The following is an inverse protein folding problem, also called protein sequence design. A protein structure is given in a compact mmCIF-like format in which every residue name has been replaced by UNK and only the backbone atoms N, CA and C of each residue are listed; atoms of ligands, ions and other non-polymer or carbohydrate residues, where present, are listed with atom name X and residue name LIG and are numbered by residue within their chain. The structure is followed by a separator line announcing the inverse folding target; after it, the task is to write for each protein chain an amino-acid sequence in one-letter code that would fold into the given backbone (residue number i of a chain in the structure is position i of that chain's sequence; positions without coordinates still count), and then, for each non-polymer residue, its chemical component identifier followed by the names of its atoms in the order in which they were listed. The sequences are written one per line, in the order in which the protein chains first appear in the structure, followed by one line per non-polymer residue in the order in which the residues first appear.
data_IF_898448647098
#
_entry.id   IF_898448647098
#
_cell.length_a   1.000
_cell.length_b   1.000
_cell.length_c   1.000
_cell.angle_alpha   90.00
_cell.angle_beta   90.00
_cell.angle_gamma   90.00
#
_symmetry.space_group_name_H-M   'P 1'
#
loop_
_entity.id
_entity.type
_entity.pdbx_description
1 polymer ?
#
# COMPACT_ATOMS: atom_id res chain seq x y z
N UNK A 1 24.47 -52.75 -17.31
CA UNK A 1 24.40 -53.68 -18.34
C UNK A 1 23.04 -53.60 -17.88
N UNK A 2 22.15 -52.76 -17.92
CA UNK A 2 20.44 -53.15 -18.07
C UNK A 2 19.65 -51.91 -18.23
N UNK A 3 19.64 -50.90 -19.45
CA UNK A 3 18.81 -50.22 -19.91
C UNK A 3 17.17 -50.50 -19.69
N UNK A 4 16.99 -49.88 -19.07
CA UNK A 4 15.15 -49.56 -18.70
C UNK A 4 14.91 -47.94 -19.44
N UNK A 5 14.24 -47.75 -20.53
CA UNK A 5 14.08 -46.77 -20.66
C UNK A 5 12.67 -45.98 -20.34
N UNK A 6 12.32 -44.97 -19.99
CA UNK A 6 11.32 -44.39 -19.16
C UNK A 6 10.62 -44.20 -20.72
N UNK A 7 9.34 -44.34 -20.71
CA UNK A 7 8.62 -43.73 -21.99
C UNK A 7 7.57 -42.37 -21.66
N UNK A 8 8.30 -41.05 -22.29
CA UNK A 8 7.73 -39.71 -22.22
C UNK A 8 5.88 -40.10 -22.25
N UNK A 9 5.02 -39.86 -21.61
CA UNK A 9 3.97 -39.75 -21.86
C UNK A 9 3.24 -38.46 -22.36
N UNK A 10 2.47 -38.50 -23.76
CA UNK A 10 2.42 -37.01 -24.27
C UNK A 10 1.25 -36.89 -24.16
N UNK A 11 1.50 -35.17 -23.31
CA UNK A 11 -0.12 -34.58 -22.97
C UNK A 11 -0.97 -33.70 -23.86
N UNK A 12 -1.92 -34.46 -24.83
CA UNK A 12 -2.77 -33.78 -25.32
C UNK A 12 -3.22 -33.02 -24.76
N UNK A 13 -3.88 -31.53 -25.81
CA UNK A 13 -3.98 -29.89 -25.01
C UNK A 13 -5.77 -30.66 -25.52
N UNK A 14 -6.50 -30.02 -24.15
CA UNK A 14 -8.18 -29.80 -23.93
C UNK A 14 -8.61 -29.03 -25.10
N UNK A 15 -9.28 -29.19 -26.00
CA UNK A 15 -10.27 -28.77 -27.29
C UNK A 15 -11.40 -27.79 -26.32
N UNK A 16 -11.21 -26.73 -26.50
CA UNK A 16 -12.28 -25.40 -26.63
C UNK A 16 -13.64 -26.35 -26.69
N UNK A 17 -15.07 -26.37 -26.10
CA UNK A 17 -15.79 -26.64 -26.74
C UNK A 17 -16.98 -25.62 -28.01
N UNK A 18 -17.48 -26.48 -28.53
CA UNK A 18 -18.35 -26.31 -29.53
C UNK A 18 -19.00 -25.31 -29.56
N UNK A 19 -19.57 -24.69 -30.11
CA UNK A 19 -20.98 -23.82 -30.09
C UNK A 19 -22.00 -24.36 -31.10
N UNK A 20 -22.72 -24.84 -30.66
CA UNK A 20 -23.95 -25.79 -31.67
C UNK A 20 -24.99 -24.59 -32.14
N UNK A 21 -25.09 -24.27 -33.65
CA UNK A 21 -26.25 -23.71 -34.13
C UNK A 21 -27.58 -24.61 -34.07
N UNK A 22 -28.85 -23.30 -34.63
CA UNK A 22 -29.80 -24.19 -35.02
C UNK A 22 -31.21 -23.64 -34.43
N UNK A 23 -32.50 -23.30 -34.87
CA UNK A 23 -32.71 -22.66 -35.89
C UNK A 23 -34.04 -22.06 -36.25
N UNK A 24 -34.08 -20.69 -36.90
CA UNK A 24 -35.98 -21.05 -37.24
C UNK A 24 -36.48 -19.61 -36.62
N UNK A 25 -37.13 -19.13 -36.91
CA UNK A 25 -38.01 -18.38 -38.28
C UNK A 25 -38.64 -17.21 -38.70
N UNK A 26 -38.20 -16.94 -39.90
CA UNK A 26 -39.67 -15.57 -40.36
C UNK A 26 -39.75 -14.57 -40.80
N UNK A 27 -39.81 -14.41 -42.17
CA UNK A 27 -39.31 -12.98 -42.72
C UNK A 27 -40.96 -12.11 -42.56
N UNK A 28 -40.06 -10.44 -42.57
CA UNK A 28 -40.66 -9.63 -43.71
C UNK A 28 -39.84 -8.17 -43.72
N UNK A 29 -39.76 -7.97 -45.39
CA UNK A 29 -40.09 -6.98 -46.37
C UNK A 29 -38.83 -5.67 -45.88
N UNK A 30 -38.61 -5.18 -46.69
CA UNK A 30 -38.25 -4.36 -47.47
C UNK A 30 -38.27 -2.94 -46.52
N UNK A 31 -37.17 -2.12 -46.74
CA UNK A 31 -37.05 -1.14 -47.97
C UNK A 31 -35.17 -0.44 -47.16
N UNK A 32 -34.63 0.16 -48.47
CA UNK A 32 -33.52 0.78 -48.92
C UNK A 32 -33.36 2.05 -47.78
N UNK A 33 -32.01 1.82 -47.09
CA UNK A 33 -31.26 2.80 -46.47
C UNK A 33 -29.45 3.07 -46.63
N UNK A 34 -29.41 3.79 -47.88
CA UNK A 34 -28.41 4.32 -47.90
C UNK A 34 -26.92 3.64 -46.81
N UNK A 35 -25.67 3.32 -47.94
CA UNK A 35 -24.47 3.69 -47.28
C UNK A 35 -23.67 4.00 -46.61
N UNK A 36 -23.97 3.70 -45.18
CA UNK A 36 -22.73 4.30 -44.10
C UNK A 36 -21.85 3.49 -44.11
N UNK A 37 -20.72 4.11 -44.83
CA UNK A 37 -19.42 3.99 -44.66
C UNK A 37 -18.69 3.07 -43.43
N UNK A 38 -18.47 2.02 -43.34
CA UNK A 38 -18.02 0.95 -42.05
C UNK A 38 -16.62 1.98 -41.97
N UNK A 39 -16.58 3.12 -40.99
CA UNK A 39 -15.71 3.58 -40.38
C UNK A 39 -15.51 2.77 -38.92
N UNK A 40 -14.77 1.43 -39.42
CA UNK A 40 -14.15 1.06 -38.31
C UNK A 40 -13.73 1.72 -37.89
N UNK A 41 -14.17 2.45 -36.68
CA UNK A 41 -13.71 2.90 -36.02
C UNK A 41 -12.38 1.51 -35.18
N UNK A 42 -11.27 2.32 -35.74
CA UNK A 42 -10.19 1.16 -34.72
C UNK A 42 -10.25 1.22 -33.15
N UNK A 43 -10.85 0.11 -32.79
CA UNK A 43 -11.02 -0.54 -31.91
C UNK A 43 -9.36 -0.23 -31.14
N UNK A 44 -9.34 1.05 -30.70
CA UNK A 44 -7.77 0.96 -30.19
C UNK A 44 -7.60 -0.06 -29.05
N UNK A 45 -6.93 -0.94 -29.58
CA UNK A 45 -6.55 -1.88 -28.49
C UNK A 45 -5.98 -1.73 -27.67
N UNK A 46 -6.85 -1.32 -26.30
CA UNK A 46 -7.07 -1.07 -25.29
C UNK A 46 -5.62 -1.87 -24.09
N UNK A 47 -4.68 -1.99 -25.06
CA UNK A 47 -3.97 -3.03 -24.65
C UNK A 47 -2.53 -3.14 -25.40
N UNK A 48 -2.27 -1.59 -25.84
CA UNK A 48 -0.58 -1.39 -26.26
C UNK A 48 0.03 -1.92 -24.95
N UNK A 49 0.71 -3.33 -24.66
CA UNK A 49 1.65 -3.66 -23.38
C UNK A 49 2.95 -3.05 -23.31
N UNK A 50 2.76 -2.09 -23.43
CA UNK A 50 4.06 -0.80 -23.51
C UNK A 50 4.12 -0.67 -22.45
N UNK A 51 5.80 -0.47 -21.81
CA UNK A 51 5.93 0.15 -20.31
C UNK A 51 5.78 1.39 -20.68
N UNK A 52 4.61 2.02 -19.67
CA UNK A 52 4.34 3.79 -19.48
C UNK A 52 4.93 4.34 -18.59
N UNK A 53 5.40 5.62 -18.88
CA UNK A 53 5.89 5.93 -17.53
C UNK A 53 4.13 6.83 -16.82
N UNK A 54 3.96 6.76 -15.61
CA UNK A 54 2.61 7.18 -15.13
C UNK A 54 2.91 7.44 -13.32
N UNK A 55 3.05 8.28 -13.21
CA UNK A 55 2.11 8.52 -11.69
C UNK A 55 0.98 7.65 -10.99
N UNK A 56 1.59 6.46 -9.81
CA UNK A 56 0.84 5.92 -9.27
C UNK A 56 0.79 6.07 -7.75
N UNK A 57 -0.20 5.95 -7.46
CA UNK A 57 -0.09 5.56 -5.48
C UNK A 57 0.08 3.86 -5.61
N UNK A 58 0.86 3.65 -4.48
CA UNK A 58 0.99 2.27 -4.02
C UNK A 58 0.65 2.11 -2.50
N UNK A 59 -0.24 1.12 -2.00
CA UNK A 59 -0.53 1.07 -0.27
C UNK A 59 0.25 -0.33 0.04
N UNK A 60 1.14 -0.57 0.69
CA UNK A 60 1.81 -1.43 0.66
C UNK A 60 1.63 -1.84 2.45
N UNK A 61 0.55 -3.61 2.29
CA UNK A 61 0.34 -4.13 3.64
C UNK A 61 1.18 -4.67 4.35
N UNK A 62 1.66 -4.48 5.38
CA UNK A 62 2.61 -5.47 6.23
C UNK A 62 1.86 -6.39 7.34
N UNK A 63 2.30 -7.65 7.21
CA UNK A 63 1.53 -8.46 8.27
C UNK A 63 2.40 -9.14 9.35
N UNK A 64 2.47 -7.99 10.39
CA UNK A 64 3.31 -8.44 11.54
C UNK A 64 2.52 -9.82 12.12
N UNK A 65 3.25 -10.61 12.61
CA UNK A 65 3.09 -11.83 13.26
C UNK A 65 2.81 -13.01 12.40
N UNK A 66 2.99 -13.03 11.26
CA UNK A 66 2.30 -13.85 9.82
C UNK A 66 3.54 -14.92 10.31
N UNK A 67 4.93 -14.77 10.70
CA UNK A 67 5.77 -16.11 10.90
C UNK A 67 5.58 -17.31 11.84
N UNK A 68 4.87 -16.12 12.96
CA UNK A 68 4.12 -16.84 14.34
C UNK A 68 3.40 -17.63 13.78
N UNK A 69 2.13 -16.84 13.15
CA UNK A 69 0.91 -17.54 12.51
C UNK A 69 1.72 -19.02 12.12
N UNK A 70 2.80 -18.86 10.84
CA UNK A 70 3.11 -20.01 10.01
C UNK A 70 3.53 -20.94 11.19
N UNK A 71 4.52 -20.54 12.09
CA UNK A 71 5.06 -21.71 13.03
C UNK A 71 3.84 -22.10 13.97
N UNK A 72 2.73 -21.55 14.43
CA UNK A 72 1.97 -21.91 15.22
C UNK A 72 0.97 -22.89 14.28
N UNK A 73 0.66 -23.01 13.18
CA UNK A 73 -0.08 -24.03 12.46
C UNK A 73 0.85 -24.86 11.37
N UNK A 74 2.13 -25.21 11.48
CA UNK A 74 2.63 -26.29 10.77
C UNK A 74 1.66 -27.20 11.03
N UNK A 75 1.31 -28.03 11.92
CA UNK A 75 0.81 -29.08 12.05
C UNK A 75 -0.59 -28.60 11.12
N UNK A 76 -1.53 -28.00 10.67
CA UNK A 76 -2.58 -27.81 10.42
C UNK A 76 -2.83 -27.19 9.23
N UNK A 77 -2.51 -27.38 7.64
CA UNK A 77 -2.53 -26.09 6.44
C UNK A 77 -4.07 -25.58 6.04
N UNK A 78 -4.60 -26.58 6.64
CA UNK A 78 -6.06 -26.16 6.10
C UNK A 78 -6.51 -24.73 7.11
N UNK A 79 -5.90 -24.90 8.39
CA UNK A 79 -6.85 -23.58 8.86
C UNK A 79 -5.63 -22.62 8.50
N UNK A 80 -4.51 -22.78 8.02
CA UNK A 80 -4.06 -21.56 7.62
C UNK A 80 -4.15 -20.79 6.22
N UNK A 81 -4.76 -21.83 5.14
CA UNK A 81 -5.29 -21.47 4.12
C UNK A 81 -6.95 -21.02 4.40
N UNK A 82 -7.70 -21.45 5.27
CA UNK A 82 -9.14 -20.78 5.79
C UNK A 82 -8.49 -19.22 6.55
N UNK A 83 -7.66 -19.02 7.10
CA UNK A 83 -7.04 -17.66 7.52
C UNK A 83 -7.05 -16.64 6.83
N UNK A 84 -5.54 -17.35 5.67
CA UNK A 84 -5.23 -16.31 4.52
C UNK A 84 -6.61 -16.13 3.41
N UNK A 85 -7.43 -16.87 3.27
CA UNK A 85 -8.74 -17.03 2.68
C UNK A 85 -9.62 -15.61 3.08
N UNK A 86 -9.39 -15.91 4.75
CA UNK A 86 -10.31 -14.52 4.87
C UNK A 86 -9.37 -13.12 4.78
N UNK A 87 -8.32 -13.04 5.18
CA UNK A 87 -7.59 -11.87 4.63
C UNK A 87 -7.49 -11.51 3.43
N UNK A 88 -7.85 -12.59 2.27
CA UNK A 88 -7.79 -12.48 0.62
C UNK A 88 -8.93 -11.74 0.32
N UNK A 89 -10.40 -12.23 1.09
CA UNK A 89 -11.44 -11.93 0.71
C UNK A 89 -11.81 -10.60 1.08
N UNK A 90 -11.27 -10.08 2.36
CA UNK A 90 -11.27 -8.86 2.80
C UNK A 90 -10.63 -7.72 1.52
N UNK A 91 -9.57 -8.26 1.44
CA UNK A 91 -8.69 -7.52 0.32
C UNK A 91 -8.91 -6.95 -0.90
N UNK A 92 -9.75 -8.20 -1.20
CA UNK A 92 -10.50 -8.17 -2.57
C UNK A 92 -11.78 -7.40 -2.68
N UNK A 93 -12.49 -7.43 -1.47
CA UNK A 93 -13.61 -6.74 -1.64
C UNK A 93 -13.11 -5.24 -1.32
N UNK A 94 -12.04 -4.62 -0.35
CA UNK A 94 -11.90 -3.61 -0.78
C UNK A 94 -10.93 -2.46 -2.05
N UNK A 95 -10.56 -4.05 -2.45
CA UNK A 95 -9.93 -3.89 -3.96
C UNK A 95 -10.78 -3.43 -4.97
N UNK A 96 -12.14 -4.18 -5.04
CA UNK A 96 -13.22 -3.69 -6.40
C UNK A 96 -13.85 -2.37 -5.96
N UNK A 97 -14.12 -2.07 -4.10
CA UNK A 97 -14.58 -0.63 -3.99
C UNK A 97 -13.74 0.69 -4.09
N UNK A 98 -12.42 0.19 -4.44
CA UNK A 98 -11.73 1.59 -3.94
C UNK A 98 -11.21 1.48 -5.91
N UNK A 99 -11.56 0.39 -6.52
CA UNK A 99 -10.70 0.19 -7.72
C UNK A 99 -9.33 0.68 -7.47
N UNK A 100 -8.65 -0.69 -6.69
CA UNK A 100 -7.10 -0.98 -6.64
C UNK A 100 -6.75 -1.83 -7.78
N UNK A 101 -5.73 -2.15 -7.77
CA UNK A 101 -5.11 -3.24 -7.98
C UNK A 101 -4.30 -4.10 -7.48
N UNK A 102 -4.37 -5.12 -7.30
CA UNK A 102 -3.55 -6.17 -6.53
C UNK A 102 -2.14 -6.77 -7.43
N UNK A 103 -0.86 -6.32 -6.65
CA UNK A 103 -0.41 -6.00 -7.69
C UNK A 103 0.56 -7.33 -7.27
N UNK A 104 1.07 -7.71 -5.94
CA UNK A 104 1.39 -8.86 -5.92
C UNK A 104 1.12 -9.32 -4.19
N UNK A 105 1.69 -10.51 -4.10
CA UNK A 105 1.57 -10.93 -2.46
C UNK A 105 3.31 -12.04 -2.48
N UNK A 106 4.15 -11.02 -1.60
CA UNK A 106 5.50 -11.68 -1.39
C UNK A 106 5.81 -12.19 0.13
N UNK A 107 5.86 -12.88 0.85
CA UNK A 107 6.25 -13.63 2.27
C UNK A 107 4.76 -12.78 3.12
N UNK A 108 5.16 -11.46 3.83
CA UNK A 108 3.54 -11.26 5.16
C UNK A 108 3.87 -9.73 4.13
N UNK A 109 4.45 -9.23 2.90
CA UNK A 109 4.39 -7.91 2.52
C UNK A 109 3.06 -8.16 1.24
N UNK A 110 1.72 -7.60 1.10
CA UNK A 110 0.69 -7.10 -0.17
C UNK A 110 0.86 -5.70 -0.41
N UNK A 111 0.80 -6.05 -2.03
CA UNK A 111 1.07 -4.42 -2.33
C UNK A 111 -0.57 -4.35 -3.30
N UNK A 112 -0.65 -3.36 -3.18
CA UNK A 112 -1.87 -2.94 -4.03
C UNK A 112 -1.80 -1.07 -4.48
N UNK A 113 -1.65 -1.36 -5.66
CA UNK A 113 -1.62 0.16 -6.70
C UNK A 113 -2.25 0.67 -7.38
N UNK A 114 -2.53 1.69 -7.39
CA UNK A 114 -3.65 2.94 -7.67
C UNK A 114 -2.98 3.28 -9.10
N UNK A 115 -4.20 3.92 -10.16
CA UNK A 115 -3.94 4.77 -11.25
C UNK A 115 -2.74 3.48 -12.05
N UNK A 116 -2.45 2.92 -12.54
CA UNK A 116 -1.65 1.45 -12.68
C UNK A 116 -2.07 1.24 -14.24
N UNK A 117 -3.27 1.09 -14.11
CA UNK A 117 -4.22 0.39 -15.93
C UNK A 117 -5.05 1.00 -16.42
N UNK A 118 -5.36 1.94 -15.41
CA UNK A 118 -6.93 2.71 -15.94
C UNK A 118 -5.91 4.06 -14.75
N UNK A 119 -6.61 5.43 -15.94
CA UNK A 119 -6.59 6.37 -15.23
C UNK A 119 -7.84 6.36 -14.10
N UNK A 120 -6.89 7.16 -13.75
CA UNK A 120 -7.86 7.19 -11.82
C UNK A 120 -7.47 8.39 -11.21
N UNK A 121 -8.80 9.66 -11.01
CA UNK A 121 -8.32 10.90 -10.43
C UNK A 121 -8.11 10.27 -8.83
N UNK A 122 -7.66 11.05 -8.28
CA UNK A 122 -7.72 11.05 -6.82
C UNK A 122 -7.12 9.79 -6.63
N UNK A 123 -6.68 9.11 -6.90
CA UNK A 123 -6.03 7.73 -6.90
C UNK A 123 -5.14 7.85 -5.28
N UNK A 124 -4.43 8.65 -4.81
CA UNK A 124 -3.44 9.34 -3.31
C UNK A 124 -4.65 8.99 -2.07
N UNK A 125 -6.03 9.69 -2.50
CA UNK A 125 -7.18 9.77 -1.67
C UNK A 125 -7.45 7.73 -1.64
N UNK A 126 -7.76 7.02 -2.93
CA UNK A 126 -7.96 6.13 -2.56
C UNK A 126 -7.63 5.21 -2.18
N UNK A 127 -5.93 5.28 -2.64
CA UNK A 127 -5.09 4.46 -1.54
C UNK A 127 -5.46 4.33 -0.06
N UNK A 128 -5.40 5.67 0.54
CA UNK A 128 -5.69 5.84 2.25
C UNK A 128 -7.08 5.68 2.21
N UNK A 129 -7.91 5.53 1.76
CA UNK A 129 -9.59 5.23 2.21
C UNK A 129 -9.15 3.55 2.05
N UNK A 130 -8.06 2.99 0.76
CA UNK A 130 -8.33 1.69 1.06
C UNK A 130 -7.49 1.09 2.15
N UNK A 131 -6.37 1.66 2.69
CA UNK A 131 -5.35 1.32 3.56
C UNK A 131 -6.30 1.34 5.03
N UNK A 132 -7.60 2.28 5.41
CA UNK A 132 -8.03 2.79 6.58
C UNK A 132 -9.49 1.60 6.53
N UNK A 133 -10.10 1.63 5.56
CA UNK A 133 -10.74 0.54 5.44
C UNK A 133 -10.60 -0.96 5.53
N UNK A 134 -9.59 -1.27 5.10
CA UNK A 134 -8.39 -3.00 5.23
C UNK A 134 -8.21 -3.08 6.63
N UNK A 135 -7.72 -1.77 7.25
CA UNK A 135 -7.55 -1.82 8.85
C UNK A 135 -8.68 -2.07 9.94
N UNK A 136 -9.50 -1.06 9.16
CA UNK A 136 -10.75 -1.49 10.13
C UNK A 136 -11.37 -3.23 9.72
N UNK A 137 -11.81 -3.57 8.84
CA UNK A 137 -12.34 -4.96 8.02
C UNK A 137 -11.55 -5.96 8.93
N UNK A 138 -9.60 -5.47 8.78
CA UNK A 138 -8.91 -6.93 9.14
C UNK A 138 -8.86 -7.05 10.30
N UNK A 139 -9.12 -5.75 11.21
CA UNK A 139 -9.45 -5.54 12.68
C UNK A 139 -10.49 -6.60 13.33
N UNK A 140 -11.69 -6.12 12.51
CA UNK A 140 -12.93 -6.88 12.69
C UNK A 140 -12.81 -8.13 12.18
N UNK A 141 -12.11 -9.05 11.18
CA UNK A 141 -12.04 -9.88 11.40
C UNK A 141 -11.14 -11.13 12.30
N UNK A 142 -10.19 -10.25 12.98
CA UNK A 142 -9.21 -10.39 13.68
C UNK A 142 -10.62 -10.86 15.35
N UNK A 143 -10.96 -9.96 16.00
CA UNK A 143 -11.69 -10.00 16.91
C UNK A 143 -12.90 -10.83 16.79
N UNK A 144 -13.04 -10.66 15.64
CA UNK A 144 -15.05 -11.37 15.69
C UNK A 144 -14.60 -12.63 15.10
N UNK A 145 -13.67 -13.38 14.44
CA UNK A 145 -14.01 -14.44 13.21
C UNK A 145 -12.61 -15.16 14.17
N UNK A 146 -11.30 -14.67 14.20
CA UNK A 146 -10.08 -15.35 14.78
C UNK A 146 -10.32 -15.88 16.36
N UNK A 147 -10.54 -14.69 17.08
CA UNK A 147 -10.46 -14.85 18.12
C UNK A 147 -11.37 -15.40 19.11
N UNK A 148 -13.03 -15.30 18.71
CA UNK A 148 -13.99 -16.44 19.00
C UNK A 148 -14.25 -17.47 18.45
N UNK A 149 -13.65 -17.83 17.15
CA UNK A 149 -13.98 -19.23 16.95
C UNK A 149 -12.36 -20.21 17.35
N UNK A 150 -11.39 -19.71 18.24
CA UNK A 150 -10.39 -20.50 18.41
C UNK A 150 -9.59 -21.01 17.35
N UNK A 151 -9.83 -20.38 16.27
CA UNK A 151 -8.73 -21.06 15.65
C UNK A 151 -7.76 -20.42 15.62
N UNK A 152 -7.03 -19.53 16.50
CA UNK A 152 -5.67 -19.18 16.83
C UNK A 152 -5.75 -18.74 18.10
N UNK A 153 -4.54 -19.29 18.98
CA UNK A 153 -4.44 -18.97 20.15
C UNK A 153 -4.22 -17.63 20.60
N UNK A 154 -4.78 -16.99 21.86
CA UNK A 154 -4.49 -15.59 22.00
C UNK A 154 -3.82 -14.57 21.70
N UNK A 155 -2.80 -15.51 22.65
CA UNK A 155 -1.44 -14.95 22.63
C UNK A 155 -0.34 -14.53 20.97
N UNK A 156 -1.15 -15.61 20.15
CA UNK A 156 -1.12 -15.61 19.02
C UNK A 156 -1.52 -14.56 17.62
N UNK A 157 -3.08 -14.80 18.18
CA UNK A 157 -4.10 -13.30 17.87
C UNK A 157 -3.40 -11.99 18.01
N UNK A 158 -2.95 -11.71 18.99
CA UNK A 158 -2.44 -10.50 19.91
C UNK A 158 -0.85 -10.09 19.38
N UNK A 159 -0.12 -10.95 18.38
CA UNK A 159 0.82 -10.53 17.57
C UNK A 159 0.49 -10.11 16.68
N UNK A 160 -0.39 -10.62 16.08
CA UNK A 160 -0.60 -10.14 14.79
C UNK A 160 -1.38 -8.81 14.25
N UNK A 161 -0.55 -8.02 13.73
CA UNK A 161 -0.78 -6.26 13.54
C UNK A 161 -1.25 -6.36 11.71
N UNK A 162 -1.89 -5.59 11.10
CA UNK A 162 -1.43 -4.95 10.08
C UNK A 162 -0.88 -3.40 10.38
N UNK A 163 -0.09 -3.20 9.05
CA UNK A 163 0.54 -1.85 9.17
C UNK A 163 0.49 -1.92 7.46
N UNK A 164 0.33 0.09 7.06
CA UNK A 164 0.35 0.17 5.72
C UNK A 164 1.45 1.48 5.16
N UNK A 165 1.95 0.74 4.62
CA UNK A 165 2.29 2.37 4.52
C UNK A 165 2.05 2.96 2.83
N UNK A 166 2.07 3.83 2.43
CA UNK A 166 1.57 4.82 1.24
C UNK A 166 1.79 6.16 1.02
N UNK A 167 2.74 5.82 -0.49
CA UNK A 167 3.30 6.59 -0.92
C UNK A 167 2.85 6.88 -2.48
N UNK A 168 3.26 7.85 -3.04
CA UNK A 168 2.60 8.15 -4.85
C UNK A 168 4.37 8.41 -5.46
N UNK A 169 4.43 8.33 -6.72
CA UNK A 169 5.85 7.97 -7.13
C UNK A 169 5.75 7.69 -8.48
N UNK A 170 6.05 8.57 -9.67
CA UNK A 170 6.43 8.26 -11.27
C UNK A 170 7.21 6.89 -11.58
N UNK A 171 6.56 6.01 -11.78
CA UNK A 171 7.03 4.95 -12.00
C UNK A 171 6.73 4.53 -13.54
N UNK A 172 7.05 3.24 -14.11
CA UNK A 172 7.37 2.81 -15.29
C UNK A 172 6.33 1.20 -15.26
N UNK A 173 5.38 1.56 -15.22
CA UNK A 173 3.94 0.53 -15.64
C UNK A 173 3.61 -0.50 -16.86
N UNK A 174 3.76 -1.89 -16.96
CA UNK A 174 3.06 -2.58 -18.12
C UNK A 174 3.60 -4.07 -17.73
N UNK A 175 2.99 -4.60 -18.72
CA UNK A 175 3.18 -5.75 -19.21
C UNK A 175 4.27 -6.31 -19.89
N UNK A 176 5.62 -7.27 -19.00
CA UNK A 176 6.70 -7.80 -19.21
C UNK A 176 7.05 -8.99 -18.96
N UNK A 177 7.58 -10.20 -20.13
CA UNK A 177 7.86 -11.38 -19.83
C UNK A 177 8.44 -11.70 -21.16
N UNK A 178 8.04 -13.38 -21.33
CA UNK A 178 8.42 -13.50 -22.61
C UNK A 178 7.08 -13.50 -23.49
N UNK A 179 7.24 -14.62 -24.44
CA UNK A 179 6.00 -14.34 -25.28
C UNK A 179 4.61 -14.99 -25.39
N UNK A 180 5.24 -16.37 -24.00
CA UNK A 180 4.23 -17.04 -23.50
C UNK A 180 3.56 -16.61 -22.61
N UNK A 181 4.49 -15.76 -21.13
CA UNK A 181 4.75 -15.90 -20.14
C UNK A 181 4.37 -14.26 -19.90
N UNK A 182 3.21 -12.82 -19.52
CA UNK A 182 3.31 -11.52 -19.19
C UNK A 182 3.00 -11.24 -17.98
N UNK A 183 4.03 -10.45 -17.26
CA UNK A 183 3.46 -10.09 -16.05
C UNK A 183 3.44 -8.62 -16.11
N UNK A 184 2.14 -8.33 -15.04
CA UNK A 184 2.07 -7.05 -14.84
C UNK A 184 3.27 -6.20 -14.29
N UNK A 185 4.31 -5.33 -14.27
CA UNK A 185 5.78 -4.84 -13.96
C UNK A 185 5.55 -3.77 -13.93
N UNK A 186 5.81 -3.22 -12.63
CA UNK A 186 6.38 -1.60 -11.93
C UNK A 186 7.50 -1.71 -11.81
N UNK A 187 8.07 -1.01 -12.31
CA UNK A 187 9.91 -0.50 -12.17
C UNK A 187 9.45 0.92 -11.26
N UNK A 188 10.34 1.06 -10.37
CA UNK A 188 10.10 1.64 -9.52
C UNK A 188 10.90 1.85 -8.09
N UNK A 189 11.94 2.50 -7.47
CA UNK A 189 12.29 2.53 -6.13
C UNK A 189 11.08 2.80 -4.95
N UNK A 190 10.00 3.19 -5.34
CA UNK A 190 8.77 2.33 -4.60
C UNK A 190 8.94 1.62 -2.88
N UNK A 191 9.33 0.56 -3.59
CA UNK A 191 9.52 -0.78 -2.62
C UNK A 191 10.56 -0.77 -1.69
N UNK A 192 11.33 0.35 -1.96
CA UNK A 192 12.85 -0.07 -1.54
C UNK A 192 11.96 1.53 -0.25
N UNK A 193 11.47 2.37 -0.38
CA UNK A 193 10.52 3.25 -0.03
C UNK A 193 9.96 2.99 0.87
N UNK A 194 8.70 1.99 0.56
CA UNK A 194 7.82 1.57 1.62
C UNK A 194 7.92 0.62 2.27
N UNK A 195 9.58 -0.30 1.82
CA UNK A 195 9.94 -0.86 3.37
C UNK A 195 10.48 -0.48 4.49
N UNK A 196 11.19 0.95 4.27
CA UNK A 196 11.74 2.02 4.87
C UNK A 196 10.53 2.60 6.48
N UNK A 197 9.75 2.70 5.49
CA UNK A 197 8.04 3.25 5.83
C UNK A 197 7.36 2.45 6.77
N UNK A 198 7.60 1.13 6.23
CA UNK A 198 7.38 0.17 7.02
C UNK A 198 7.73 0.01 7.89
N UNK A 199 9.21 -0.20 7.86
CA UNK A 199 9.50 -0.11 9.25
C UNK A 199 10.27 0.74 10.73
N UNK A 200 9.91 1.82 9.77
CA UNK A 200 9.94 2.69 10.81
C UNK A 200 8.23 3.12 11.40
N UNK A 201 7.51 2.50 10.71
CA UNK A 201 5.82 2.42 11.67
C UNK A 201 5.78 1.02 12.06
N UNK A 202 6.63 -0.11 12.17
CA UNK A 202 6.70 -0.79 13.06
C UNK A 202 7.66 -0.25 14.58
N UNK A 203 8.37 0.28 14.36
CA UNK A 203 9.53 0.86 15.40
C UNK A 203 7.95 2.02 16.51
N UNK A 204 7.38 2.78 15.77
CA UNK A 204 6.32 3.76 15.92
C UNK A 204 4.70 3.01 16.78
N UNK A 205 4.75 1.65 16.43
CA UNK A 205 3.35 0.85 16.32
C UNK A 205 2.23 1.71 15.66
N UNK A 206 2.72 2.57 14.84
CA UNK A 206 1.72 3.08 13.95
C UNK A 206 1.16 2.61 12.78
N UNK A 207 0.15 2.18 12.75
CA UNK A 207 -0.91 1.08 11.73
C UNK A 207 -0.52 1.68 10.09
N UNK A 208 -1.01 3.03 10.02
CA UNK A 208 -1.20 3.84 8.76
C UNK A 208 0.08 5.20 8.70
N UNK A 209 1.20 4.86 7.69
CA UNK A 209 2.11 5.92 7.74
C UNK A 209 1.90 6.31 5.86
N UNK A 210 1.80 7.77 5.62
CA UNK A 210 1.90 8.00 4.46
C UNK A 210 2.50 9.10 4.31
N UNK A 211 3.01 9.61 2.96
CA UNK A 211 4.27 10.58 2.61
C UNK A 211 3.30 11.56 2.55
N UNK A 212 4.41 13.37 2.57
CA UNK A 212 3.80 13.90 2.89
C UNK A 212 3.24 14.27 1.65
N UNK A 213 3.87 14.11 0.21
CA UNK A 213 2.56 14.10 -0.70
C UNK A 213 1.71 13.66 -1.08
N UNK A 214 1.49 12.22 -0.66
CA UNK A 214 -0.21 12.07 -0.09
C UNK A 214 -0.88 12.53 0.62
N UNK A 215 -0.08 12.97 1.75
CA UNK A 215 -0.77 13.67 3.14
C UNK A 215 -2.16 15.10 2.04
N UNK A 216 -0.84 15.80 1.10
CA UNK A 216 -1.32 16.93 0.42
C UNK A 216 -2.90 16.56 -0.29
N UNK A 217 -3.04 15.34 -0.47
CA UNK A 217 -4.56 15.30 -1.39
C UNK A 217 -5.35 14.65 -0.83
N UNK A 218 -4.95 14.27 0.77
CA UNK A 218 -6.06 13.45 1.45
C UNK A 218 -5.99 14.72 3.06
N UNK A 219 -5.78 15.84 2.56
CA UNK A 219 -5.92 16.90 4.11
C UNK A 219 -7.43 17.09 3.98
N UNK A 220 -7.91 16.99 3.44
CA UNK A 220 -9.70 17.72 3.32
C UNK A 220 -10.57 16.18 4.42
N UNK A 221 -9.94 15.36 4.36
CA UNK A 221 -10.47 13.89 4.61
C UNK A 221 -9.81 13.18 5.87
N UNK A 222 -9.05 13.16 5.91
CA UNK A 222 -8.28 12.33 6.94
C UNK A 222 -7.63 13.26 8.02
N UNK A 223 -7.30 13.03 9.14
CA UNK A 223 -6.08 13.72 10.11
C UNK A 223 -5.07 13.27 10.20
N UNK A 224 -3.70 13.80 10.36
CA UNK A 224 -2.71 13.45 10.02
C UNK A 224 -1.51 13.90 10.80
N UNK A 225 -0.94 13.17 11.69
CA UNK A 225 0.28 13.97 12.37
C UNK A 225 1.98 13.61 11.76
N UNK A 226 2.04 14.64 11.69
CA UNK A 226 3.75 14.79 11.44
C UNK A 226 4.51 13.62 12.38
N UNK A 227 5.48 12.84 11.91
CA UNK A 227 6.22 11.73 12.33
C UNK A 227 7.44 12.17 12.59
N UNK A 228 7.67 12.43 11.03
CA UNK A 228 9.57 12.12 11.08
C UNK A 228 10.20 12.98 9.81
N UNK A 229 11.28 13.49 9.21
CA UNK A 229 11.69 13.22 7.92
C UNK A 229 12.58 12.01 7.87
N UNK A 230 12.76 11.82 6.58
CA UNK A 230 13.47 10.77 6.27
C UNK A 230 13.96 10.45 4.67
N UNK A 231 15.08 10.23 4.37
CA UNK A 231 15.45 10.10 3.38
C UNK A 231 15.45 8.81 2.37
N UNK A 232 14.40 9.05 1.46
CA UNK A 232 13.61 8.32 0.31
C UNK A 232 14.74 8.41 -0.91
N UNK A 233 14.40 7.37 -1.48
CA UNK A 233 15.22 7.44 -2.94
C UNK A 233 14.27 7.77 -4.21
N UNK A 234 14.94 8.62 -4.94
CA UNK A 234 14.24 9.45 -5.68
C UNK A 234 13.23 8.46 -6.82
N UNK A 235 12.10 9.06 -7.81
CA UNK A 235 11.72 8.02 -8.74
C UNK A 235 12.48 7.69 -9.71
N UNK A 236 13.61 8.08 -10.01
CA UNK A 236 14.19 7.34 -11.14
C UNK A 236 15.39 6.15 -11.23
N UNK A 237 15.32 5.85 -9.72
CA UNK A 237 16.38 4.63 -9.24
C UNK A 237 15.41 3.80 -9.65
N UNK A 238 15.55 2.36 -10.13
CA UNK A 238 15.14 1.50 -10.87
C UNK A 238 15.77 0.30 -10.30
N UNK A 239 17.29 0.29 -9.93
CA UNK A 239 17.93 -0.63 -9.63
C UNK A 239 18.25 -1.11 -8.01
N UNK A 240 17.84 -2.28 -7.09
CA UNK A 240 18.32 -2.16 -6.14
C UNK A 240 19.29 -2.25 -5.51
N UNK A 241 20.33 -2.43 -6.24
CA UNK A 241 21.70 -2.41 -5.79
C UNK A 241 22.56 -1.33 -5.68
N UNK A 242 22.43 -0.30 -6.81
CA UNK A 242 22.87 0.81 -6.73
C UNK A 242 22.96 1.81 -5.45
N UNK A 243 23.31 2.44 -4.27
CA UNK A 243 23.94 3.49 -3.49
C UNK A 243 24.13 4.74 -4.02
N UNK A 244 23.17 5.29 -4.63
CA UNK A 244 23.07 6.75 -4.96
C UNK A 244 22.34 7.34 -4.21
N UNK A 245 21.98 8.82 -4.25
CA UNK A 245 21.04 10.11 -3.69
C UNK A 245 19.63 9.87 -3.03
N UNK A 246 19.75 10.04 -1.84
CA UNK A 246 18.77 10.00 -1.58
C UNK A 246 17.80 10.96 -1.33
N UNK A 247 16.29 11.49 -1.42
CA UNK A 247 16.06 13.14 -1.31
C UNK A 247 15.38 12.81 0.20
N UNK A 248 15.22 14.08 0.39
CA UNK A 248 14.60 13.84 2.38
C UNK A 248 13.18 14.10 1.62
N UNK A 249 12.19 13.39 2.35
CA UNK A 249 10.70 13.45 2.81
C UNK A 249 10.43 13.22 3.92
N UNK A 250 8.80 13.89 4.06
CA UNK A 250 8.49 13.76 5.51
C UNK A 250 7.28 12.89 5.10
N UNK A 251 7.02 12.26 6.83
CA UNK A 251 6.38 10.90 6.61
C UNK A 251 4.80 10.93 7.92
N UNK A 252 4.02 11.23 7.62
CA UNK A 252 3.35 11.11 8.47
C UNK A 252 1.93 10.28 8.87
N UNK A 253 1.63 10.02 10.29
CA UNK A 253 0.26 9.01 10.42
C UNK A 253 -1.19 9.46 10.25
N UNK A 254 -1.85 8.41 10.02
CA UNK A 254 -3.40 9.16 9.13
C UNK A 254 -3.86 8.18 10.65
N UNK A 255 -4.64 9.06 11.30
CA UNK A 255 -5.62 8.65 12.67
C UNK A 255 -6.97 8.52 12.02
N UNK A 256 -7.74 7.45 12.80
CA UNK A 256 -9.27 7.03 12.83
C UNK A 256 -9.98 7.53 13.65
N UNK A 257 -9.54 8.27 14.68
CA UNK A 257 -10.27 8.83 15.57
C UNK A 257 -10.87 10.16 15.13
N UNK A 258 -12.29 10.49 15.26
CA UNK A 258 -12.95 11.13 15.43
C UNK A 258 -13.26 12.63 17.02
N UNK A 259 -12.13 12.01 17.51
CA UNK A 259 -11.97 12.93 19.02
C UNK A 259 -11.40 14.42 18.99
N UNK A 260 -12.13 15.05 18.12
CA UNK A 260 -11.92 16.48 18.09
C UNK A 260 -11.14 17.61 19.45
N UNK A 261 -10.36 17.10 20.48
CA UNK A 261 -10.15 18.11 21.55
C UNK A 261 -8.97 18.04 22.47
N UNK A 262 -8.42 17.08 21.80
CA UNK A 262 -6.75 16.89 22.50
C UNK A 262 -5.85 16.39 21.16
N UNK A 263 -6.24 15.55 20.61
CA UNK A 263 -5.04 15.06 19.19
C UNK A 263 -4.95 16.30 18.28
N UNK A 264 -6.30 17.20 18.02
CA UNK A 264 -5.99 18.46 17.75
C UNK A 264 -4.69 19.04 18.02
N UNK A 265 -4.56 19.56 19.16
CA UNK A 265 -3.05 20.16 19.65
C UNK A 265 -1.70 19.78 18.83
N UNK A 266 -1.85 18.24 18.83
CA UNK A 266 -0.52 17.48 18.51
C UNK A 266 -0.54 17.71 16.86
N UNK A 267 -1.50 18.09 16.22
CA UNK A 267 -1.46 17.86 15.10
C UNK A 267 -1.07 19.48 14.84
N UNK A 268 -0.92 20.54 15.12
CA UNK A 268 -1.36 21.64 15.33
C UNK A 268 0.34 22.13 15.31
N UNK A 269 0.94 21.12 16.82
CA UNK A 269 1.90 20.77 17.03
C UNK A 269 3.04 20.33 15.73
N UNK A 270 2.51 19.43 15.36
CA UNK A 270 3.55 18.67 14.39
C UNK A 270 3.26 19.17 13.37
N UNK A 271 2.33 20.06 12.73
CA UNK A 271 2.36 20.85 11.66
C UNK A 271 3.77 22.35 11.98
N UNK A 272 3.27 22.62 13.05
CA UNK A 272 4.36 23.98 13.48
C UNK A 272 6.05 23.39 13.74
N UNK A 273 5.91 22.41 13.65
CA UNK A 273 7.02 21.31 13.74
C UNK A 273 7.93 21.42 12.22
N UNK A 274 6.96 21.48 11.56
CA UNK A 274 6.93 21.12 10.10
C UNK A 274 7.21 22.50 9.22
N UNK A 275 6.57 23.51 9.68
CA UNK A 275 7.16 24.47 9.08
C UNK A 275 7.88 24.94 9.96
N UNK A 276 8.42 24.98 10.81
CA UNK A 276 9.56 25.83 11.69
C UNK A 276 11.12 25.10 11.50
N UNK A 277 10.83 23.97 10.83
CA UNK A 277 11.95 23.13 10.41
C UNK A 277 12.62 23.54 9.37
N UNK A 278 11.70 24.53 8.40
CA UNK A 278 11.89 25.35 6.91
C UNK A 278 12.56 26.48 7.28
N UNK A 279 12.15 27.22 8.40
CA UNK A 279 12.72 28.86 8.85
C UNK A 279 13.90 28.25 10.00
N UNK A 280 14.98 28.69 10.13
CA UNK A 280 16.00 28.91 10.72
C UNK A 280 16.04 29.21 12.17
N UNK A 281 14.83 29.54 12.21
CA UNK A 281 14.41 30.18 14.16
C UNK A 281 13.97 28.87 14.99
N UNK A 282 14.79 27.92 14.85
CA UNK A 282 14.14 26.82 15.75
C UNK A 282 14.10 26.59 17.65
N UNK A 283 12.43 27.17 17.43
CA UNK A 283 11.31 26.42 18.63
C UNK A 283 11.49 25.39 19.16
N UNK A 284 12.16 24.57 19.05
CA UNK A 284 12.47 23.49 19.93
C UNK A 284 12.00 23.25 21.03
N UNK A 285 12.44 24.29 21.21
CA UNK A 285 12.40 24.53 23.38
C UNK A 285 11.01 24.65 23.23
N UNK A 286 10.08 25.44 22.66
CA UNK A 286 9.04 25.99 22.60
C UNK A 286 7.92 24.29 22.72
N UNK A 287 8.37 23.49 21.85
CA UNK A 287 7.55 21.98 22.02
C UNK A 287 7.85 21.14 22.84
N UNK A 288 9.02 21.11 23.43
CA UNK A 288 9.59 20.07 24.37
C UNK A 288 8.13 20.33 25.59
N UNK A 289 7.59 21.31 26.45
CA UNK A 289 6.79 21.54 27.58
C UNK A 289 5.11 20.70 27.06
N UNK A 290 5.08 21.30 25.41
CA UNK A 290 3.95 20.84 24.98
C UNK A 290 3.52 18.89 25.27
N UNK A 291 4.90 18.84 24.55
CA UNK A 291 5.15 17.31 24.24
C UNK A 291 5.29 16.19 25.61
N UNK A 292 5.48 17.18 26.76
CA UNK A 292 5.96 16.74 27.92
C UNK A 292 4.04 16.49 28.67
N UNK A 293 3.39 17.54 28.48
CA UNK A 293 2.15 17.64 28.45
C UNK A 293 1.41 16.49 28.45
N UNK A 294 1.43 16.51 27.08
CA UNK A 294 0.93 15.66 26.03
C UNK A 294 1.37 14.04 26.47
N UNK A 295 2.13 13.94 27.10
CA UNK A 295 3.27 12.40 27.41
C UNK A 295 2.72 12.11 28.90
N UNK A 296 2.32 13.07 29.78
CA UNK A 296 1.56 12.43 30.82
C UNK A 296 -0.17 12.30 30.83
N UNK A 297 -0.63 12.95 29.75
CA UNK A 297 -2.05 12.12 29.80
C UNK A 297 -1.97 10.55 28.94
N UNK A 298 -0.67 10.63 27.56
CA UNK A 298 -0.65 9.54 26.83
C UNK A 298 0.73 8.71 27.03
N UNK A 299 0.91 8.19 27.85
CA UNK A 299 2.48 7.78 28.61
C UNK A 299 3.03 6.62 27.64
N UNK A 300 2.44 6.08 26.99
CA UNK A 300 2.61 4.99 25.75
C UNK A 300 2.43 5.49 24.39
N UNK A 301 2.03 6.89 24.11
CA UNK A 301 2.54 7.40 22.67
C UNK A 301 3.73 7.38 22.21
N UNK A 302 4.46 6.28 21.36
CA UNK A 302 5.46 6.07 20.95
C UNK A 302 5.98 7.45 19.98
N UNK A 303 5.29 7.71 19.29
CA UNK A 303 5.44 8.77 18.54
C UNK A 303 5.86 9.93 19.25
N UNK A 304 5.14 10.31 20.15
CA UNK A 304 4.89 11.54 20.55
C UNK A 304 6.59 11.68 21.71
N UNK A 305 6.94 10.34 21.76
CA UNK A 305 8.12 10.01 22.85
C UNK A 305 9.29 10.31 21.62
N UNK A 306 9.44 9.61 20.38
CA UNK A 306 10.26 10.01 19.03
C UNK A 306 10.27 11.49 18.97
N UNK A 307 9.15 12.22 18.90
CA UNK A 307 9.49 13.92 18.58
C UNK A 307 10.04 14.41 19.62
N UNK A 308 9.43 14.30 20.90
CA UNK A 308 10.31 15.09 21.99
C UNK A 308 11.49 14.50 22.14
N UNK A 309 12.01 13.36 22.17
CA UNK A 309 13.60 12.95 21.65
C UNK A 309 14.44 13.82 20.61
N UNK A 310 13.43 13.56 19.54
CA UNK A 310 14.22 14.71 18.56
C UNK A 310 14.33 15.97 18.55
N UNK A 311 13.02 16.95 19.32
CA UNK A 311 13.85 18.04 19.61
C UNK A 311 14.71 18.48 20.72
N UNK A 312 14.53 17.42 21.76
CA UNK A 312 15.77 17.66 22.92
C UNK A 312 17.31 17.55 21.84
N UNK A 313 17.40 16.58 21.24
CA UNK A 313 17.97 16.53 20.31
C UNK A 313 18.76 17.75 19.75
N UNK A 314 17.93 18.46 18.88
CA UNK A 314 18.05 19.79 18.26
C UNK A 314 18.54 21.02 19.25
N UNK A 315 17.69 20.22 20.44
CA UNK A 315 18.09 21.81 20.94
C UNK A 315 19.43 21.63 21.84
N UNK A 316 20.06 20.39 21.72
CA UNK A 316 21.46 20.48 22.43
C UNK A 316 22.39 20.35 21.90
N UNK A 317 22.31 20.48 20.05
CA UNK A 317 23.28 20.95 19.19
C UNK A 317 23.25 22.23 18.69
N UNK A 318 24.89 22.58 19.50
CA UNK A 318 24.86 23.86 19.40
C UNK A 318 24.96 24.43 17.86
N UNK A 319 24.10 25.44 17.49
CA UNK A 319 23.72 26.22 16.47
C UNK A 319 25.61 26.75 16.12
N UNK A 320 26.26 25.41 15.35
CA UNK A 320 27.31 26.02 15.09
C UNK A 320 27.02 27.34 14.22
N UNK A 321 27.53 28.76 14.80
CA UNK A 321 27.63 29.87 13.78
C UNK A 321 28.55 29.67 12.98
N UNK A 322 27.73 29.30 11.82
CA UNK A 322 28.54 29.57 10.32
C UNK A 322 28.56 30.74 10.19
N UNK A 323 29.52 31.57 10.38
CA UNK A 323 30.38 33.03 10.73
C UNK A 323 30.98 32.79 8.96
N UNK A 324 30.01 33.28 8.16
CA UNK A 324 30.93 33.82 6.93
C UNK A 324 32.06 32.94 6.31
#
# INVERSE_FOLDING_TARGET
MTSDSVELEKSQPFSSIEDNSLEGGKASKLSNILDSKKKSSKLKCKFSLYLEPRKISINQMYIEGLNEWLLSLEGNPTHLVSLLGDLFSQVDTVIRTTSGHLVNFENDILTIAYNTTINQNNHEEKAVASAQLLQEKLTNVKENKWRESGLLREEICELINFRFAICAQKTFCGNIGTKDIKHFTIFSSTRHNLDQIIRFGKKLKVPIIITQHIKQYCHTRCETRFLDRRELREDYFFSSLDDFNQENWEIGSVSMSNSLTKDCLLYELGDSIEMKQETDDGKFEEAIPLFREYQQVNPNDLPTQHLLRLCEQQAQTPTLNILE
#
